data_IF_495280451565
#
_entry.id   IF_495280451565
#
_cell.length_a   1.000
_cell.length_b   1.000
_cell.length_c   1.000
_cell.angle_alpha   90.00
_cell.angle_beta   90.00
_cell.angle_gamma   90.00
#
_symmetry.space_group_name_H-M   'P 1'
#
loop_
_entity.id
_entity.type
_entity.pdbx_description
1 polymer ?
#
# COMPACT_ATOMS: atom_id res chain seq x y z
N UNK A 1 13.76 -6.00 5.25
CA UNK A 1 13.47 -5.41 4.05
C UNK A 1 14.26 -5.03 3.09
N UNK A 2 14.97 -5.75 2.22
CA UNK A 2 16.37 -5.72 1.77
C UNK A 2 16.35 -5.46 0.25
N UNK A 3 15.00 -4.95 -0.08
CA UNK A 3 15.19 -4.22 -1.46
C UNK A 3 14.90 -2.87 -1.20
N UNK A 4 15.58 -1.50 -1.99
CA UNK A 4 15.79 -0.14 -2.00
C UNK A 4 16.55 0.38 -3.23
N UNK A 5 16.52 1.05 -3.57
CA UNK A 5 17.37 1.95 -4.78
C UNK A 5 18.43 1.31 -4.97
N UNK A 6 19.47 0.58 -4.03
CA UNK A 6 20.75 0.22 -4.26
C UNK A 6 20.27 -1.33 -4.70
N UNK A 7 19.37 -1.91 -4.47
CA UNK A 7 19.26 -3.36 -4.73
C UNK A 7 18.27 -3.52 -6.66
N UNK A 8 17.62 -2.56 -6.86
CA UNK A 8 17.02 -2.53 -7.97
C UNK A 8 17.50 -1.36 -8.89
N UNK A 9 18.98 -0.64 -8.72
CA UNK A 9 19.53 0.13 -9.42
C UNK A 9 18.94 1.37 -9.97
N UNK A 10 17.81 1.52 -9.24
CA UNK A 10 17.20 2.79 -10.07
C UNK A 10 17.03 4.14 -9.38
N UNK A 11 16.96 5.03 -10.37
CA UNK A 11 16.99 6.65 -10.01
C UNK A 11 16.06 6.87 -8.38
N UNK A 12 16.63 7.20 -7.60
CA UNK A 12 15.68 7.86 -7.00
C UNK A 12 14.29 8.27 -6.75
N UNK A 13 14.22 9.21 -8.43
CA UNK A 13 13.21 9.61 -8.72
C UNK A 13 12.31 9.02 -9.17
N UNK A 14 12.88 7.50 -10.13
CA UNK A 14 12.48 6.78 -10.96
C UNK A 14 11.27 5.65 -9.73
N UNK A 15 12.08 5.48 -8.55
CA UNK A 15 11.61 4.50 -7.63
C UNK A 15 10.49 5.21 -6.84
N UNK A 16 10.57 6.80 -6.49
CA UNK A 16 9.83 7.08 -5.94
C UNK A 16 8.10 7.22 -6.84
N UNK A 17 8.49 7.67 -8.20
CA UNK A 17 7.18 7.85 -8.86
C UNK A 17 6.32 6.63 -9.02
N UNK A 18 7.00 5.23 -8.94
CA UNK A 18 6.96 3.91 -9.12
C UNK A 18 5.69 3.26 -8.14
N UNK A 19 4.89 3.04 -9.44
CA UNK A 19 3.35 1.92 -8.57
C UNK A 19 3.61 1.13 -7.59
N UNK A 20 3.07 0.56 -6.40
CA UNK A 20 2.94 -0.53 -6.12
C UNK A 20 3.20 -1.75 -6.85
N UNK A 21 2.21 -1.74 -7.96
CA UNK A 21 2.23 -3.05 -9.20
C UNK A 21 3.61 -3.25 -9.73
N UNK A 22 4.48 -1.93 -10.31
CA UNK A 22 5.85 -1.94 -10.85
C UNK A 22 6.83 -2.11 -10.24
N UNK A 23 6.62 -1.65 -8.82
CA UNK A 23 7.43 -2.47 -7.79
C UNK A 23 7.39 -3.59 -7.57
N UNK A 24 6.57 -4.20 -7.36
CA UNK A 24 5.95 -5.64 -7.49
C UNK A 24 6.79 -6.90 -8.27
N UNK A 25 6.99 -5.92 -10.00
CA UNK A 25 7.36 -6.51 -10.58
C UNK A 25 8.76 -6.81 -10.89
N UNK A 26 9.18 -5.37 -10.87
CA UNK A 26 10.49 -5.16 -10.52
C UNK A 26 11.32 -5.89 -9.36
N UNK A 27 10.36 -6.52 -8.42
CA UNK A 27 11.16 -7.33 -7.24
C UNK A 27 10.91 -8.94 -7.63
N UNK A 28 10.54 -9.22 -8.91
CA UNK A 28 10.34 -10.39 -9.18
C UNK A 28 8.95 -10.96 -8.21
N UNK A 29 8.40 -10.30 -7.90
CA UNK A 29 6.91 -11.44 -6.89
C UNK A 29 5.79 -11.19 -8.15
N UNK A 30 6.01 -11.78 -9.01
CA UNK A 30 5.02 -11.79 -9.80
C UNK A 30 4.49 -13.10 -9.73
N UNK A 31 3.23 -13.34 -8.50
CA UNK A 31 2.45 -14.52 -8.59
C UNK A 31 1.68 -14.17 -7.04
N UNK A 32 0.03 -14.29 -7.10
CA UNK A 32 -0.99 -14.06 -6.79
C UNK A 32 -0.78 -14.18 -5.38
N UNK A 33 -1.05 -12.86 -4.96
CA UNK A 33 -1.85 -12.47 -3.75
C UNK A 33 -2.03 -11.04 -4.08
N UNK A 34 -2.38 -10.50 -5.09
CA UNK A 34 -2.76 -8.95 -5.50
C UNK A 34 -3.94 -8.67 -4.80
N UNK A 35 -4.48 -8.77 -3.40
CA UNK A 35 -5.34 -7.69 -2.91
C UNK A 35 -4.86 -6.99 -2.24
N UNK A 36 -4.23 -5.88 -2.43
CA UNK A 36 -3.96 -4.68 -2.37
C UNK A 36 -4.81 -4.31 -1.61
N UNK A 37 -5.29 -3.32 -0.76
CA UNK A 37 -5.99 -2.78 0.68
C UNK A 37 -7.32 -2.43 -0.29
N UNK A 38 -8.55 -3.18 -0.26
CA UNK A 38 -9.76 -2.86 -1.27
C UNK A 38 -10.34 -1.22 -0.60
N UNK A 39 -10.83 -1.03 -1.46
CA UNK A 39 -11.80 0.55 -1.26
C UNK A 39 -12.89 0.08 -0.58
N UNK A 40 -13.18 -1.24 -0.05
CA UNK A 40 -14.23 -1.51 0.35
C UNK A 40 -13.95 -2.10 2.03
N UNK A 41 -12.44 -2.28 2.56
CA UNK A 41 -11.41 -2.20 3.46
C UNK A 41 -11.98 -1.12 3.87
N UNK A 42 -11.34 0.16 2.92
CA UNK A 42 -10.77 1.59 2.91
C UNK A 42 -12.63 1.99 3.88
N UNK A 43 -13.33 2.14 2.94
CA UNK A 43 -14.78 2.69 3.38
C UNK A 43 -15.17 2.03 4.89
N UNK A 44 -15.00 0.96 4.78
CA UNK A 44 -15.39 0.25 6.26
C UNK A 44 -14.29 0.59 7.15
N UNK A 45 -13.24 1.12 6.66
CA UNK A 45 -12.48 1.53 8.16
C UNK A 45 -12.83 2.88 8.03
N UNK A 46 -12.93 3.84 7.33
CA UNK A 46 -13.22 5.17 7.22
C UNK A 46 -15.06 5.16 8.01
N UNK A 47 -15.62 4.22 7.63
CA UNK A 47 -17.53 4.24 8.48
C UNK A 47 -16.77 3.77 10.31
N UNK A 48 -15.90 2.68 10.43
CA UNK A 48 -15.43 2.31 11.74
C UNK A 48 -15.08 3.34 13.05
N UNK A 49 -14.31 3.98 12.00
CA UNK A 49 -13.80 5.48 12.79
C UNK A 49 -14.46 6.53 13.12
N UNK A 50 -15.31 7.01 12.50
CA UNK A 50 -16.87 7.94 11.94
C UNK A 50 -17.40 7.27 12.95
N UNK A 51 -17.53 6.36 13.61
CA UNK A 51 -18.58 5.67 14.36
C UNK A 51 -18.49 5.71 15.74
N UNK A 52 -16.69 5.30 16.55
CA UNK A 52 -15.92 5.58 17.26
C UNK A 52 -16.06 7.05 17.92
N UNK A 53 -16.02 8.60 17.01
CA UNK A 53 -16.39 9.40 17.86
C UNK A 53 -17.41 10.07 18.23
N UNK A 54 -18.61 9.07 18.29
CA UNK A 54 -19.89 9.33 19.14
C UNK A 54 -19.90 8.64 19.97
N UNK A 55 -19.32 7.63 20.47
CA UNK A 55 -19.22 6.51 21.53
C UNK A 55 -18.35 7.03 22.51
N UNK A 56 -17.13 8.17 22.60
CA UNK A 56 -16.62 8.90 23.62
C UNK A 56 -17.40 9.82 24.03
N UNK A 57 -18.41 10.45 23.36
CA UNK A 57 -18.56 12.06 24.06
C UNK A 57 -20.10 11.67 24.62
N UNK A 58 -20.61 10.11 25.22
CA UNK A 58 -21.43 9.90 26.16
C UNK A 58 -21.00 8.85 27.55
#
# INVERSE_FOLDING_TARGET
MRIGLGVLHLPPREFWAMTPRELAAAMGRTGADDAGPTRQWLAALEQTFRKGDETEKR
#
